data_IF_069054317278
#
_entry.id   IF_069054317278
#
_cell.length_a   1.000
_cell.length_b   1.000
_cell.length_c   1.000
_cell.angle_alpha   90.00
_cell.angle_beta   90.00
_cell.angle_gamma   90.00
#
_symmetry.space_group_name_H-M   'P 1'
#
loop_
_entity.id
_entity.type
_entity.pdbx_description
1 polymer ?
#
# COMPACT_ATOMS: atom_id res chain seq x y z
N UNK A 1 7.99 10.17 26.73
CA UNK A 1 7.67 8.82 26.20
C UNK A 1 7.45 9.01 24.96
N UNK A 2 8.14 8.00 23.69
CA UNK A 2 8.05 8.03 22.66
C UNK A 2 6.85 7.95 22.38
N UNK A 3 5.71 8.46 21.95
CA UNK A 3 4.32 7.71 21.11
C UNK A 3 4.50 7.37 20.04
N UNK A 4 4.27 5.88 20.43
CA UNK A 4 4.16 4.68 19.36
C UNK A 4 3.05 4.67 18.75
N UNK A 5 3.07 5.69 17.05
CA UNK A 5 2.28 5.47 16.20
C UNK A 5 1.82 3.35 15.57
N UNK A 6 0.74 3.28 16.05
CA UNK A 6 0.84 1.44 14.98
C UNK A 6 0.85 1.56 14.20
N UNK A 7 1.62 0.66 12.96
CA UNK A 7 1.57 0.38 11.83
C UNK A 7 1.11 -1.01 11.54
N UNK A 8 -0.22 -1.07 10.86
CA UNK A 8 -1.06 -2.03 10.62
C UNK A 8 -0.35 -2.59 8.71
N UNK A 9 0.25 -3.56 8.17
CA UNK A 9 0.44 -3.84 7.04
C UNK A 9 -0.30 -5.16 6.45
N UNK A 10 -0.98 -4.30 5.25
CA UNK A 10 -1.87 -6.11 4.44
C UNK A 10 -1.36 -6.04 3.27
N UNK A 11 -0.33 -7.63 2.96
CA UNK A 11 0.42 -8.03 1.96
C UNK A 11 0.73 -9.04 2.11
N UNK A 12 -0.03 -9.42 1.19
CA UNK A 12 -0.79 -9.27 -0.31
C UNK A 12 -2.13 -8.90 -0.09
N UNK A 13 -2.84 -8.24 -0.25
CA UNK A 13 -4.39 -7.56 -0.41
C UNK A 13 -5.13 -9.27 -1.24
N UNK A 14 -5.90 -9.57 -0.56
CA UNK A 14 -6.85 -10.87 -1.10
C UNK A 14 -8.04 -10.37 -1.58
N UNK A 15 -8.60 -11.19 -2.37
CA UNK A 15 -10.10 -10.88 -3.23
C UNK A 15 -9.69 -9.97 -4.10
N UNK A 16 -8.45 -9.34 -4.49
CA UNK A 16 -8.38 -8.23 -5.48
C UNK A 16 -7.75 -9.32 -6.59
N UNK A 17 -7.98 -7.95 -7.80
CA UNK A 17 -7.31 -8.93 -9.15
C UNK A 17 -5.71 -7.79 -9.31
N UNK A 18 -4.72 -8.80 -9.46
CA UNK A 18 -3.35 -8.45 -9.27
C UNK A 18 -2.66 -8.12 -7.85
N UNK A 19 -1.44 -7.48 -7.88
CA UNK A 19 -0.91 -7.09 -6.70
C UNK A 19 -1.19 -5.71 -6.07
N UNK A 20 -2.09 -6.21 -4.81
CA UNK A 20 -1.56 -4.63 -3.93
C UNK A 20 -1.06 -4.77 -2.45
N UNK A 21 -0.67 -3.44 -1.69
CA UNK A 21 -0.45 -3.73 -0.25
C UNK A 21 -0.67 -2.72 0.35
N UNK A 22 -1.40 -2.40 1.18
CA UNK A 22 -2.48 -1.43 2.06
C UNK A 22 -1.63 -1.33 3.29
N UNK A 23 -1.21 -0.38 3.80
CA UNK A 23 -0.12 0.82 5.18
C UNK A 23 -1.24 1.19 5.94
N UNK A 24 -1.79 0.95 7.05
CA UNK A 24 -2.42 2.05 8.02
C UNK A 24 -1.64 2.15 9.36
N UNK A 25 -1.74 3.42 9.24
CA UNK A 25 -1.34 4.26 10.75
C UNK A 25 -2.58 4.80 11.81
N UNK A 26 -2.39 4.20 12.68
CA UNK A 26 -3.01 4.48 14.10
C UNK A 26 -2.31 5.42 14.88
N UNK A 27 -3.27 5.92 15.60
CA UNK A 27 -3.16 6.89 17.02
C UNK A 27 -3.11 6.80 18.01
N UNK A 28 -2.41 7.30 18.96
CA UNK A 28 -2.57 6.79 20.48
C UNK A 28 -4.14 6.10 20.99
N UNK A 29 -5.08 6.71 20.24
CA UNK A 29 -6.54 6.24 20.65
C UNK A 29 -6.52 4.54 20.14
N UNK A 30 -5.99 4.54 19.13
CA UNK A 30 -6.04 3.63 17.92
C UNK A 30 -7.00 4.02 16.78
N UNK A 31 -7.07 4.97 16.52
CA UNK A 31 -8.10 5.71 15.68
C UNK A 31 -7.00 5.61 14.59
N UNK A 32 -8.02 5.17 13.10
CA UNK A 32 -7.27 5.21 11.78
C UNK A 32 -6.87 6.82 11.50
N UNK A 33 -5.32 7.53 11.85
CA UNK A 33 -4.89 8.20 11.23
C UNK A 33 -4.77 8.30 9.74
N UNK A 34 -4.17 7.85 9.10
CA UNK A 34 -3.10 7.88 7.62
C UNK A 34 -3.54 6.16 7.02
N UNK A 35 -4.12 6.27 6.19
CA UNK A 35 -4.10 4.98 5.07
C UNK A 35 -3.22 4.91 3.94
N UNK A 36 -2.26 4.39 2.86
CA UNK A 36 -2.08 4.38 2.08
C UNK A 36 -2.28 3.06 1.39
N UNK A 37 -2.44 3.00 -0.36
CA UNK A 37 -2.98 2.27 -0.80
C UNK A 37 -1.21 2.02 -1.79
N UNK A 38 -0.44 0.88 -2.03
CA UNK A 38 0.61 0.88 -2.80
C UNK A 38 0.32 0.06 -4.07
N UNK A 39 0.50 0.06 -5.03
CA UNK A 39 0.79 -0.68 -6.58
C UNK A 39 2.20 -1.23 -6.48
N UNK A 40 2.70 -2.24 -6.13
CA UNK A 40 4.19 -2.51 -6.10
C UNK A 40 4.59 -2.77 -7.20
N UNK A 41 4.12 -3.18 -8.28
CA UNK A 41 4.35 -3.79 -9.70
C UNK A 41 3.84 -2.44 -10.69
N UNK A 42 5.23 -2.76 -11.57
CA UNK A 42 5.71 -1.80 -12.49
C UNK A 42 5.77 -2.79 -13.60
N UNK A 43 5.20 -3.04 -14.42
CA UNK A 43 4.88 -3.92 -16.17
C UNK A 43 5.25 -2.78 -16.92
N UNK A 44 5.78 -1.48 -17.43
CA UNK A 44 6.17 -0.22 -18.22
C UNK A 44 5.60 -0.90 -19.64
N UNK A 45 4.28 -1.50 -20.11
CA UNK A 45 3.89 -1.81 -21.45
C UNK A 45 4.12 -0.30 -22.32
N UNK A 46 3.82 0.75 -22.15
CA UNK A 46 3.90 2.34 -22.89
C UNK A 46 5.35 2.11 -23.66
N UNK A 47 6.39 1.86 -22.64
CA UNK A 47 7.64 1.76 -23.36
C UNK A 47 7.85 1.12 -24.48
N UNK A 48 7.49 -0.48 -24.41
CA UNK A 48 7.81 -1.63 -25.04
C UNK A 48 6.75 -1.47 -26.36
N UNK A 49 6.21 -0.68 -26.59
CA UNK A 49 5.16 -0.35 -27.42
C UNK A 49 5.70 1.20 -28.43
N UNK A 50 6.79 1.72 -27.92
CA UNK A 50 7.04 2.54 -28.92
C UNK A 50 8.47 2.00 -30.03
N UNK A 51 7.48 2.23 -31.11
CA UNK A 51 8.40 2.02 -32.32
C UNK A 51 7.08 0.66 -33.11
N UNK A 52 6.43 0.04 -32.19
CA UNK A 52 5.39 -0.66 -33.05
C UNK A 52 4.30 -0.28 -33.42
#
# INVERSE_FOLDING_TARGET
MSKKTKRITIDPITRLEGHGKIELFLDERGELKDAFFQIPELRGFERFCQGR
#
